data_IF_027586081951
#
_entry.id   IF_027586081951
#
_cell.length_a   1.000
_cell.length_b   1.000
_cell.length_c   1.000
_cell.angle_alpha   90.00
_cell.angle_beta   90.00
_cell.angle_gamma   90.00
#
_symmetry.space_group_name_H-M   'P 1'
#
loop_
_entity.id
_entity.type
_entity.pdbx_description
1 polymer ?
#
# COMPACT_ATOMS: atom_id res chain seq x y z
N UNK A 1 11.22 -0.54 20.50
CA UNK A 1 10.53 -2.41 20.25
C UNK A 1 9.56 -2.70 20.60
N UNK A 2 8.45 -1.61 21.03
CA UNK A 2 7.37 -1.59 21.51
C UNK A 2 5.88 -1.55 20.19
N UNK A 3 6.52 -0.26 19.47
CA UNK A 3 5.41 -0.15 18.61
C UNK A 3 5.75 -1.12 17.00
N UNK A 4 6.70 -2.15 17.21
CA UNK A 4 6.39 -3.22 16.21
C UNK A 4 5.85 -4.68 16.67
N UNK A 5 5.62 -4.69 18.41
CA UNK A 5 5.34 -6.13 18.75
C UNK A 5 3.92 -5.92 18.92
N UNK A 6 3.35 -4.67 18.77
CA UNK A 6 1.85 -4.38 18.67
C UNK A 6 1.15 -3.88 17.85
N UNK A 7 1.77 -4.04 16.84
CA UNK A 7 1.43 -3.36 15.14
C UNK A 7 -0.15 -4.35 14.89
N UNK A 8 -1.16 -3.71 14.39
CA UNK A 8 -1.79 -4.59 14.23
C UNK A 8 -2.27 -5.19 13.21
N UNK A 9 -2.67 -6.86 13.29
CA UNK A 9 -3.11 -7.36 12.39
C UNK A 9 -3.98 -7.55 11.37
N UNK A 10 -5.11 -7.47 11.76
CA UNK A 10 -6.30 -7.16 11.44
C UNK A 10 -6.88 -5.89 11.62
N UNK A 11 -8.28 -5.55 10.72
CA UNK A 11 -9.18 -4.25 11.31
C UNK A 11 -9.69 -4.25 12.42
N UNK A 12 -9.73 -5.16 13.11
CA UNK A 12 -10.34 -5.01 14.29
C UNK A 12 -9.21 -4.30 15.40
N UNK A 13 -7.85 -5.06 15.29
CA UNK A 13 -7.03 -4.14 16.05
C UNK A 13 -6.51 -3.08 15.97
N UNK A 14 -6.91 -2.36 15.04
CA UNK A 14 -6.91 -0.79 14.46
C UNK A 14 -7.95 -0.14 15.54
N UNK A 15 -6.66 1.09 16.22
CA UNK A 15 -7.78 2.21 17.22
C UNK A 15 -7.69 3.79 16.70
N UNK A 16 -9.12 4.18 16.51
CA UNK A 16 -9.00 4.76 16.43
C UNK A 16 -9.34 5.54 14.91
N UNK A 17 -9.15 4.74 14.23
CA UNK A 17 -9.73 4.53 12.63
C UNK A 17 -11.18 3.82 12.42
N UNK A 18 -12.08 3.93 13.05
CA UNK A 18 -13.21 3.14 12.69
C UNK A 18 -13.84 3.44 10.78
N UNK A 19 -13.74 4.60 11.24
CA UNK A 19 -14.27 5.24 9.37
C UNK A 19 -13.30 4.82 8.73
N UNK A 20 -12.28 4.25 8.47
CA UNK A 20 -11.57 3.96 7.30
C UNK A 20 -11.54 2.78 7.38
N UNK A 21 -11.20 1.76 8.40
CA UNK A 21 -11.39 0.54 8.57
C UNK A 21 -13.03 0.32 8.04
N UNK A 22 -14.14 0.40 8.43
CA UNK A 22 -15.54 0.40 7.85
C UNK A 22 -15.50 0.71 6.69
N UNK A 23 -14.90 1.94 5.97
CA UNK A 23 -15.14 1.75 4.11
C UNK A 23 -14.24 0.78 3.88
N UNK A 24 -13.22 0.55 4.31
CA UNK A 24 -12.30 -0.32 3.62
C UNK A 24 -12.92 -2.00 3.37
N UNK A 25 -13.21 -2.27 5.15
CA UNK A 25 -14.23 -3.70 4.97
C UNK A 25 -15.65 -3.61 4.21
N UNK A 26 -16.52 -2.58 4.11
CA UNK A 26 -16.99 -2.94 3.07
C UNK A 26 -17.03 -2.90 1.12
N UNK A 27 -15.55 -1.87 1.15
CA UNK A 27 -14.88 -2.29 -0.07
C UNK A 27 -14.63 -3.19 -0.70
N UNK A 28 -13.96 -4.23 0.17
CA UNK A 28 -13.79 -6.04 0.28
C UNK A 28 -14.82 -6.97 -0.14
N UNK A 29 -15.79 -6.48 1.36
CA UNK A 29 -17.13 -7.13 0.96
C UNK A 29 -17.53 -6.99 0.16
N UNK A 30 -18.12 -5.69 -0.68
CA UNK A 30 -18.73 -5.78 -1.89
C UNK A 30 -18.08 -5.94 -3.31
N UNK A 31 -16.86 -6.60 -3.05
CA UNK A 31 -15.99 -6.54 -4.44
C UNK A 31 -15.36 -5.28 -5.10
N UNK A 32 -15.78 -4.13 -4.63
CA UNK A 32 -15.66 -2.89 -4.53
C UNK A 32 -14.61 -2.13 -4.46
N UNK A 33 -13.30 -2.81 -4.74
CA UNK A 33 -11.84 -2.08 -4.40
C UNK A 33 -10.93 -1.31 -5.37
N UNK A 34 -10.50 -0.08 -4.85
CA UNK A 34 -9.90 0.65 -5.86
C UNK A 34 -8.62 -0.18 -6.67
N UNK A 35 -7.81 0.37 -7.56
CA UNK A 35 -6.71 -0.21 -8.10
C UNK A 35 -5.87 0.54 -6.79
N UNK A 36 -5.84 2.21 -6.50
CA UNK A 36 -4.80 2.66 -6.02
C UNK A 36 -6.01 3.62 -4.46
N UNK A 37 -4.61 3.35 -3.56
CA UNK A 37 -5.50 3.97 -2.63
C UNK A 37 -4.66 4.76 -2.09
N UNK A 38 -4.59 6.22 -1.45
CA UNK A 38 -4.07 7.48 -0.70
C UNK A 38 -4.17 7.11 1.04
N UNK A 39 -3.32 7.35 1.97
CA UNK A 39 -3.26 7.11 3.05
C UNK A 39 -2.79 8.07 3.39
N UNK A 40 -3.28 9.02 4.06
CA UNK A 40 -2.66 10.48 4.13
C UNK A 40 -2.76 10.84 6.10
N UNK A 41 -1.45 11.48 6.23
CA UNK A 41 -1.85 11.83 8.35
C UNK A 41 -0.41 11.55 8.37
N UNK A 42 -0.52 12.45 9.74
CA UNK A 42 0.61 12.32 10.52
C UNK A 42 1.74 11.02 10.70
N UNK A 43 2.79 11.25 11.13
CA UNK A 43 4.04 10.08 11.25
C UNK A 43 3.12 9.20 12.35
N UNK A 44 2.83 7.66 12.37
CA UNK A 44 2.91 6.68 13.53
C UNK A 44 1.14 6.59 14.09
N UNK A 45 0.30 7.60 12.88
CA UNK A 45 -1.22 6.65 12.36
C UNK A 45 -1.63 5.72 12.27
N UNK A 46 -1.12 4.61 11.67
CA UNK A 46 -0.70 3.62 11.40
C UNK A 46 -1.47 3.27 9.21
N UNK A 47 -1.09 4.76 8.98
CA UNK A 47 -0.93 4.77 7.29
C UNK A 47 -0.53 2.78 6.47
N UNK A 48 0.99 2.88 6.86
CA UNK A 48 1.44 1.60 6.44
C UNK A 48 0.94 0.31 7.03
N UNK A 49 0.62 0.59 8.31
CA UNK A 49 -0.68 -0.39 9.03
C UNK A 49 -1.26 -1.18 8.25
N UNK A 50 -2.28 -0.06 8.18
CA UNK A 50 -3.37 -0.22 7.57
C UNK A 50 -3.55 -1.05 6.26
N UNK A 51 -2.31 -0.10 5.03
CA UNK A 51 -2.37 -1.07 3.28
C UNK A 51 -2.06 -2.30 3.71
N UNK A 52 -0.88 -2.39 4.93
CA UNK A 52 -0.99 -4.17 4.98
C UNK A 52 -2.39 -5.12 5.42
N UNK A 53 -2.79 -4.44 6.29
CA UNK A 53 -3.94 -5.39 6.67
C UNK A 53 -5.19 -5.65 4.95
N UNK A 54 -5.02 -4.57 4.61
CA UNK A 54 -6.11 -4.37 3.58
C UNK A 54 -5.18 -5.69 2.13
N UNK A 55 -4.14 -5.48 2.43
CA UNK A 55 -3.62 -6.66 1.33
C UNK A 55 -3.76 -8.22 1.53
N UNK A 56 -3.24 -7.80 2.99
CA UNK A 56 -3.73 -9.57 4.07
C UNK A 56 -4.84 -9.94 3.79
N UNK A 57 -6.39 -8.89 4.18
CA UNK A 57 -7.70 -8.85 3.79
C UNK A 57 -8.03 -9.70 2.07
N UNK A 58 -7.25 -8.46 1.42
CA UNK A 58 -7.34 -9.07 0.43
C UNK A 58 -7.20 -10.50 -0.87
N UNK A 59 -5.91 -11.25 0.25
CA UNK A 59 -5.39 -12.58 -0.05
C UNK A 59 -4.20 -12.22 -0.80
N UNK A 60 -3.75 -10.84 -0.32
CA UNK A 60 -1.90 -10.77 -1.02
C UNK A 60 -0.69 -11.76 0.22
N UNK A 61 -0.89 -12.51 -0.62
CA UNK A 61 0.43 -13.10 0.54
C UNK A 61 1.78 -12.48 0.40
N UNK A 62 2.70 -12.72 1.64
CA UNK A 62 3.78 -11.83 1.62
C UNK A 62 5.13 -11.86 0.21
N UNK A 63 4.49 -13.06 -0.64
CA UNK A 63 5.40 -13.24 -1.69
C UNK A 63 5.19 -12.22 -2.97
N UNK A 64 3.62 -11.56 -3.09
CA UNK A 64 3.27 -10.70 -3.70
C UNK A 64 2.91 -9.26 -3.23
N UNK A 65 3.51 -9.08 -2.08
CA UNK A 65 3.27 -7.85 -1.17
C UNK A 65 4.91 -7.27 -1.60
N UNK A 66 4.58 -5.83 -2.21
CA UNK A 66 6.11 -5.10 -2.46
C UNK A 66 5.80 -4.28 -1.63
N UNK A 67 6.83 -3.47 -0.95
CA UNK A 67 7.04 -2.39 -0.04
C UNK A 67 8.40 -1.41 -0.54
N UNK A 68 8.29 -0.43 -0.85
CA UNK A 68 8.86 0.85 -1.71
C UNK A 68 9.23 1.82 -0.51
N UNK A 69 10.19 2.30 0.13
CA UNK A 69 10.37 3.60 0.87
C UNK A 69 10.89 5.26 0.03
N UNK A 70 9.95 5.61 -0.65
CA UNK A 70 10.18 6.78 -1.45
C UNK A 70 11.01 7.63 -0.67
N UNK A 71 11.17 7.79 0.06
CA UNK A 71 12.24 8.81 0.97
C UNK A 71 14.03 8.32 0.55
N UNK A 72 13.92 7.28 0.43
CA UNK A 72 15.29 6.18 -0.28
C UNK A 72 14.87 6.22 -1.78
N UNK A 73 14.33 5.57 -2.38
CA UNK A 73 14.08 5.20 -3.70
C UNK A 73 12.98 6.46 -4.38
N UNK A 74 13.90 7.83 -4.81
CA UNK A 74 12.96 8.71 -5.15
C UNK A 74 13.18 9.06 -6.32
N UNK A 75 13.49 8.30 -7.11
CA UNK A 75 14.56 8.78 -8.61
C UNK A 75 13.19 8.11 -9.38
N UNK A 76 13.68 8.89 -10.71
CA UNK A 76 13.18 8.36 -11.67
C UNK A 76 13.22 6.63 -12.24
N UNK A 77 14.09 6.17 -12.27
CA UNK A 77 14.69 4.56 -12.36
C UNK A 77 13.99 3.65 -11.38
N UNK A 78 13.95 4.08 -10.18
CA UNK A 78 13.32 3.50 -9.35
C UNK A 78 11.92 2.92 -9.46
N UNK A 79 10.37 4.62 -10.03
CA UNK A 79 9.94 3.80 -10.30
C UNK A 79 9.76 3.24 -11.76
N UNK A 80 10.71 3.24 -12.76
CA UNK A 80 10.58 2.51 -13.82
C UNK A 80 10.62 1.55 -13.67
N UNK A 81 11.66 0.74 -12.45
CA UNK A 81 11.69 -0.83 -12.44
C UNK A 81 10.09 -1.18 -12.10
N UNK A 82 10.28 -0.21 -10.74
CA UNK A 82 8.51 -0.56 -10.35
C UNK A 82 7.65 -1.11 -10.96
N UNK A 83 7.56 0.06 -12.20
CA UNK A 83 6.05 -0.10 -13.32
C UNK A 83 6.84 -1.27 -13.99
N UNK A 84 8.26 -1.09 -14.35
CA UNK A 84 7.99 -2.90 -15.21
C UNK A 84 7.93 -3.70 -14.74
N UNK A 85 7.97 -3.80 -13.04
CA UNK A 85 7.05 -5.25 -12.47
C UNK A 85 6.00 -5.24 -12.06
N UNK A 86 5.05 -4.38 -12.40
CA UNK A 86 3.78 -3.55 -12.57
C UNK A 86 3.23 -4.52 -13.64
N UNK A 87 3.64 -4.93 -14.38
CA UNK A 87 3.08 -5.41 -16.21
C UNK A 87 3.59 -6.76 -15.58
N UNK A 88 4.01 -7.82 -14.71
CA UNK A 88 4.45 -8.92 -14.39
C UNK A 88 2.97 -9.40 -14.14
N UNK A 89 2.55 -10.53 -14.04
CA UNK A 89 1.74 -11.43 -13.21
C UNK A 89 2.32 -11.66 -11.52
N UNK A 90 0.90 -11.84 -10.69
CA UNK A 90 1.65 -11.96 -9.32
C UNK A 90 1.94 -13.61 -9.14
N UNK A 91 2.72 -14.20 -8.51
CA UNK A 91 3.16 -15.17 -8.15
C UNK A 91 2.12 -16.19 -7.79
N UNK A 92 1.36 -16.23 -6.59
CA UNK A 92 0.46 -17.12 -6.05
C UNK A 92 -0.56 -16.21 -5.58
N UNK A 93 -1.24 -15.11 -5.39
CA UNK A 93 -1.68 -14.19 -5.03
C UNK A 93 -2.56 -13.76 -5.79
N UNK A 94 -4.17 -13.27 -5.76
CA UNK A 94 -4.88 -12.46 -6.56
C UNK A 94 -4.31 -11.12 -7.24
N UNK A 95 -3.61 -10.86 -6.23
CA UNK A 95 -3.15 -9.01 -6.66
C UNK A 95 -1.93 -9.20 -6.74
N UNK A 96 -0.90 -8.51 -7.27
CA UNK A 96 0.07 -7.93 -6.94
C UNK A 96 -0.17 -6.68 -6.17
N UNK A 97 0.52 -6.49 -5.13
CA UNK A 97 0.02 -5.45 -4.13
C UNK A 97 1.39 -4.58 -3.94
N UNK A 98 1.88 -3.31 -4.17
CA UNK A 98 2.55 -2.12 -3.94
C UNK A 98 2.53 -0.85 -2.88
N UNK A 99 3.16 -1.45 -2.14
CA UNK A 99 2.78 0.11 -0.34
C UNK A 99 4.25 0.71 -1.44
N UNK A 100 3.83 2.16 -1.03
CA UNK A 100 4.92 3.11 -1.46
C UNK A 100 4.68 4.01 -0.46
N UNK A 101 5.61 4.01 0.71
CA UNK A 101 5.89 4.72 2.13
C UNK A 101 6.39 5.89 2.01
N UNK A 102 6.22 7.08 2.55
CA UNK A 102 6.32 8.40 2.40
C UNK A 102 6.51 8.97 0.63
N UNK A 103 5.52 8.71 -0.05
CA UNK A 103 5.09 8.39 -1.38
C UNK A 103 5.60 10.34 -1.80
N UNK A 104 5.31 10.75 -0.97
CA UNK A 104 5.33 12.21 -0.78
C UNK A 104 6.90 13.03 -1.06
N UNK A 105 8.12 11.93 -0.81
CA UNK A 105 8.94 12.55 -1.19
C UNK A 105 9.72 12.11 -2.85
N UNK A 106 9.16 11.73 -3.61
CA UNK A 106 9.15 11.27 -4.87
C UNK A 106 9.64 12.65 -5.47
N UNK A 107 10.41 12.68 -6.47
CA UNK A 107 10.76 13.69 -7.51
C UNK A 107 9.85 14.19 -8.67
N UNK A 108 9.00 15.09 -8.91
CA UNK A 108 8.49 15.20 -9.45
C UNK A 108 8.25 14.43 -10.90
N UNK A 109 9.33 13.80 -11.65
CA UNK A 109 9.71 12.85 -12.65
C UNK A 109 9.05 11.60 -12.35
N UNK A 110 9.65 11.41 -11.16
CA UNK A 110 9.02 9.85 -10.69
C UNK A 110 7.93 9.71 -10.31
N UNK A 111 6.38 10.55 -9.84
CA UNK A 111 5.54 10.93 -9.69
C UNK A 111 4.70 10.74 -11.25
N UNK A 112 5.19 11.43 -12.00
CA UNK A 112 4.87 11.73 -13.44
C UNK A 112 4.76 10.46 -13.91
N UNK A 113 5.92 9.31 -13.97
CA UNK A 113 6.11 8.17 -14.22
C UNK A 113 5.30 7.42 -13.88
N UNK A 114 4.91 7.23 -12.13
CA UNK A 114 4.07 6.40 -11.63
C UNK A 114 2.57 7.13 -11.89
N UNK A 115 2.08 8.20 -12.15
CA UNK A 115 0.57 8.28 -12.76
C UNK A 115 0.14 7.24 -13.75
N UNK A 116 1.19 7.53 -15.14
CA UNK A 116 0.84 6.70 -15.86
C UNK A 116 0.64 4.92 -15.62
N UNK A 117 0.78 4.74 -14.61
CA UNK A 117 0.22 3.38 -14.36
C UNK A 117 -1.19 3.50 -13.72
N UNK A 118 -1.23 4.40 -12.72
CA UNK A 118 -2.44 4.74 -12.53
C UNK A 118 -4.06 4.87 -13.40
N UNK A 119 -3.21 5.42 -14.16
CA UNK A 119 -4.28 6.03 -15.35
C UNK A 119 -4.84 4.78 -16.45
#
# INVERSE_FOLDING_TARGET
>A
MLYRAYRPKNFSEVRGQDHVVKVLAAAIKNKKTSHAYLFAGSRGTGKTSVARILARELGVSDKDLYEMDAASNRGIDDIRELREGVYSMPFESPYKFYIIDEAHMLTKEAWNALLKTLE
#
